data_IF_581987722926
#
_entry.id   IF_581987722926
#
_cell.length_a   1.000
_cell.length_b   1.000
_cell.length_c   1.000
_cell.angle_alpha   90.00
_cell.angle_beta   90.00
_cell.angle_gamma   90.00
#
_symmetry.space_group_name_H-M   'P 1'
#
loop_
_entity.id
_entity.type
_entity.pdbx_description
1 polymer ?
#
# COMPACT_ATOMS: atom_id res chain seq x y z
N UNK A 1 -37.15 -10.50 8.55
CA UNK A 1 -36.89 -11.81 8.34
C UNK A 1 -37.44 -12.26 9.35
N UNK A 2 -38.58 -13.46 9.58
CA UNK A 2 -38.88 -14.07 10.46
C UNK A 2 -38.28 -15.18 11.00
N UNK A 3 -38.51 -15.00 12.67
CA UNK A 3 -37.67 -16.46 13.26
C UNK A 3 -37.42 -18.03 12.26
N UNK A 4 -38.60 -18.54 11.88
CA UNK A 4 -38.88 -19.67 10.83
C UNK A 4 -37.84 -19.72 9.53
N UNK A 5 -38.15 -17.87 8.72
CA UNK A 5 -37.46 -18.23 7.97
C UNK A 5 -35.70 -18.11 8.35
N UNK A 6 -35.77 -17.77 8.98
CA UNK A 6 -34.04 -17.97 9.51
C UNK A 6 -33.34 -19.24 10.13
N UNK A 7 -34.62 -20.02 10.17
CA UNK A 7 -34.12 -21.49 10.76
C UNK A 7 -33.84 -22.22 9.51
N UNK A 8 -35.05 -22.24 8.39
CA UNK A 8 -34.81 -22.52 7.23
C UNK A 8 -33.76 -22.01 6.63
N UNK A 9 -33.41 -20.78 6.67
CA UNK A 9 -31.82 -20.73 6.15
C UNK A 9 -30.84 -21.27 7.07
N UNK A 10 -30.37 -21.66 8.01
CA UNK A 10 -29.66 -22.72 8.86
C UNK A 10 -29.45 -23.34 8.02
N UNK A 11 -30.66 -24.65 7.99
CA UNK A 11 -30.70 -25.74 7.41
C UNK A 11 -29.97 -25.69 6.07
N UNK A 12 -30.16 -24.43 4.63
CA UNK A 12 -29.90 -23.78 4.02
C UNK A 12 -28.30 -24.37 4.11
N UNK A 13 -27.77 -22.97 4.87
CA UNK A 13 -26.59 -23.24 4.81
C UNK A 13 -25.44 -23.88 5.57
N UNK A 14 -25.96 -25.08 6.45
CA UNK A 14 -25.35 -26.02 7.27
C UNK A 14 -25.11 -27.43 5.71
N UNK A 15 -26.02 -27.32 5.25
CA UNK A 15 -25.83 -27.82 3.69
C UNK A 15 -24.60 -27.81 2.78
N UNK A 16 -23.61 -26.30 2.98
CA UNK A 16 -23.07 -26.13 2.11
C UNK A 16 -21.52 -26.47 2.37
N UNK A 17 -20.95 -27.02 1.30
CA UNK A 17 -19.61 -27.87 1.98
C UNK A 17 -18.21 -26.85 1.89
N UNK A 18 -18.19 -27.29 2.83
CA UNK A 18 -16.93 -26.62 3.30
C UNK A 18 -17.21 -25.85 4.89
N UNK A 19 -18.54 -25.89 5.25
CA UNK A 19 -19.25 -25.14 6.20
C UNK A 19 -19.70 -26.26 7.48
N UNK A 20 -18.73 -26.19 8.50
CA UNK A 20 -18.78 -26.48 9.66
C UNK A 20 -19.52 -26.58 11.07
N UNK A 21 -20.26 -25.08 10.89
CA UNK A 21 -21.14 -25.47 12.26
C UNK A 21 -22.02 -24.00 11.60
N UNK A 22 -22.87 -23.62 12.32
CA UNK A 22 -24.11 -22.17 12.27
C UNK A 22 -24.37 -22.18 13.33
N UNK A 23 -23.93 -20.77 14.48
CA UNK A 23 -24.19 -20.93 15.49
C UNK A 23 -25.92 -19.50 15.09
N UNK A 24 -26.88 -19.65 15.74
CA UNK A 24 -28.08 -18.68 15.86
C UNK A 24 -28.79 -19.88 16.37
N UNK A 25 -29.46 -19.12 17.64
CA UNK A 25 -30.19 -18.99 18.56
C UNK A 25 -31.80 -17.82 18.49
N UNK A 26 -32.37 -18.07 19.32
CA UNK A 26 -33.62 -17.51 20.00
C UNK A 26 -33.47 -16.30 20.65
N UNK A 27 -31.73 -16.40 20.98
CA UNK A 27 -31.54 -15.35 21.81
C UNK A 27 -31.48 -13.74 21.52
N UNK A 28 -31.69 -13.09 22.31
CA UNK A 28 -31.55 -11.59 21.70
C UNK A 28 -30.07 -11.05 21.18
N UNK A 29 -29.16 -11.76 20.67
CA UNK A 29 -27.84 -11.78 20.49
C UNK A 29 -28.07 -12.26 19.09
N UNK A 30 -28.63 -13.29 18.80
CA UNK A 30 -28.95 -13.89 17.27
C UNK A 30 -30.11 -13.66 16.72
N UNK A 31 -31.15 -13.04 17.34
CA UNK A 31 -32.58 -13.23 16.60
C UNK A 31 -33.45 -11.74 17.09
N UNK A 32 -33.07 -10.46 16.74
CA UNK A 32 -34.21 -9.57 17.59
C UNK A 32 -35.21 -8.45 16.61
N UNK A 33 -36.33 -8.36 16.78
CA UNK A 33 -37.38 -8.12 15.31
C UNK A 33 -37.23 -8.79 14.19
N UNK A 34 -36.74 -8.36 13.24
CA UNK A 34 -36.94 -8.75 11.85
C UNK A 34 -35.22 -9.06 12.14
N UNK A 35 -34.21 -8.80 12.39
CA UNK A 35 -32.64 -9.41 11.98
C UNK A 35 -32.36 -10.39 12.37
N UNK A 36 -31.63 -11.28 11.84
CA UNK A 36 -30.73 -12.35 11.86
C UNK A 36 -29.83 -12.09 11.94
N UNK A 37 -28.67 -12.62 13.08
CA UNK A 37 -27.32 -12.79 13.05
C UNK A 37 -26.72 -14.54 13.28
N UNK A 38 -26.58 -14.64 11.96
CA UNK A 38 -25.41 -16.04 11.87
C UNK A 38 -24.25 -16.31 12.12
N UNK A 39 -23.51 -16.82 12.87
CA UNK A 39 -22.05 -16.73 13.13
C UNK A 39 -21.51 -18.54 12.32
N UNK A 40 -21.21 -18.48 10.98
CA UNK A 40 -20.86 -19.56 10.54
C UNK A 40 -19.39 -19.62 10.56
N UNK A 41 -19.17 -21.03 10.98
CA UNK A 41 -17.71 -21.16 10.60
C UNK A 41 -17.29 -22.25 9.82
N UNK A 42 -16.27 -22.57 9.33
CA UNK A 42 -15.94 -23.12 8.20
C UNK A 42 -14.95 -24.29 8.64
N UNK A 43 -14.80 -25.13 7.60
CA UNK A 43 -13.73 -26.36 7.93
C UNK A 43 -12.35 -26.08 7.44
N UNK A 44 -12.54 -25.34 6.86
CA UNK A 44 -10.94 -24.89 6.26
C UNK A 44 -10.31 -23.50 7.41
N UNK A 45 -9.25 -23.60 7.30
CA UNK A 45 -8.67 -22.01 7.94
C UNK A 45 -8.94 -20.62 7.02
N UNK A 46 -8.55 -19.64 7.22
CA UNK A 46 -8.86 -18.53 6.46
C UNK A 46 -8.32 -18.36 4.94
N UNK A 47 -7.29 -19.02 4.92
CA UNK A 47 -6.64 -18.83 3.76
C UNK A 47 -6.93 -20.03 3.05
N UNK A 48 -7.73 -21.25 3.46
CA UNK A 48 -7.91 -22.29 2.39
C UNK A 48 -8.94 -22.06 1.25
N UNK A 49 -8.59 -22.63 0.09
CA UNK A 49 -9.58 -22.72 -0.79
C UNK A 49 -11.03 -22.92 -0.77
N UNK A 50 -11.30 -24.48 0.61
CA UNK A 50 -12.66 -24.39 0.91
C UNK A 50 -13.44 -23.50 1.59
N UNK A 51 -12.52 -22.85 2.34
CA UNK A 51 -13.55 -21.56 3.05
C UNK A 51 -13.79 -20.59 2.73
N UNK A 52 -12.80 -20.19 1.15
CA UNK A 52 -13.23 -19.45 0.04
C UNK A 52 -14.59 -19.91 -0.73
N UNK A 53 -14.83 -20.93 -1.06
CA UNK A 53 -15.43 -21.16 -2.09
C UNK A 53 -16.90 -21.33 -1.07
N UNK A 54 -17.30 -22.23 0.27
CA UNK A 54 -18.00 -21.81 0.98
C UNK A 54 -18.02 -20.80 1.07
N UNK A 55 -17.71 -19.48 1.39
CA UNK A 55 -18.08 -18.16 1.50
C UNK A 55 -18.86 -17.66 0.69
N UNK A 56 -18.49 -18.07 -0.85
CA UNK A 56 -18.94 -17.13 -2.06
C UNK A 56 -20.33 -18.29 -2.09
N UNK A 57 -20.69 -19.08 -1.99
CA UNK A 57 -22.00 -20.14 -1.74
C UNK A 57 -22.74 -19.96 -0.65
N UNK A 58 -22.06 -19.24 0.42
CA UNK A 58 -23.51 -18.70 1.31
C UNK A 58 -23.65 -17.46 1.20
N UNK A 59 -22.63 -16.28 0.29
CA UNK A 59 -23.18 -15.36 -0.36
C UNK A 59 -24.00 -15.45 -1.27
N UNK A 60 -24.17 -16.07 -2.34
CA UNK A 60 -25.26 -16.82 -2.96
C UNK A 60 -26.52 -17.48 -2.68
N UNK A 61 -26.56 -18.24 -1.44
CA UNK A 61 -27.74 -18.66 -1.11
C UNK A 61 -28.24 -17.41 -0.12
N UNK A 62 -27.55 -16.50 0.18
CA UNK A 62 -28.03 -15.30 0.56
C UNK A 62 -28.57 -14.09 -0.19
N UNK A 63 -28.09 -14.38 -1.06
CA UNK A 63 -28.80 -13.41 -2.28
C UNK A 63 -30.38 -13.34 -2.55
N UNK A 64 -30.31 -11.60 -2.38
CA UNK A 64 -32.01 -11.68 -2.34
C UNK A 64 -32.60 -10.82 -0.53
N UNK A 65 -31.59 -11.30 -0.11
CA UNK A 65 -31.76 -10.84 1.16
C UNK A 65 -31.22 -9.12 1.66
N UNK A 66 -31.82 -8.18 2.59
CA UNK A 66 -30.43 -7.67 2.90
C UNK A 66 -29.43 -8.09 3.80
N UNK A 67 -27.92 -8.39 3.69
CA UNK A 67 -27.52 -8.80 4.39
C UNK A 67 -26.07 -7.96 4.63
N UNK A 68 -25.30 -8.03 5.48
CA UNK A 68 -24.22 -7.57 6.19
C UNK A 68 -23.64 -8.50 6.45
N UNK A 69 -22.33 -8.84 5.54
CA UNK A 69 -21.43 -10.08 5.35
C UNK A 69 -19.80 -9.93 6.13
N UNK A 70 -19.51 -9.68 7.67
CA UNK A 70 -18.31 -9.71 7.90
C UNK A 70 -17.36 -11.21 8.44
N UNK A 71 -16.33 -11.31 7.60
CA UNK A 71 -15.60 -12.46 7.42
C UNK A 71 -14.19 -12.16 7.23
N UNK A 72 -13.54 -12.93 8.00
CA UNK A 72 -11.80 -13.04 8.54
C UNK A 72 -11.23 -13.77 6.68
N UNK A 73 -12.45 -15.12 6.70
CA UNK A 73 -11.76 -15.74 4.94
C UNK A 73 -11.29 -15.00 4.10
N UNK A 74 -10.66 -14.89 3.36
CA UNK A 74 -9.85 -14.25 2.30
C UNK A 74 -9.92 -12.57 2.54
N UNK A 75 -9.90 -12.31 3.51
CA UNK A 75 -9.41 -10.86 3.93
C UNK A 75 -8.35 -10.33 3.26
N UNK A 76 -7.65 -10.80 3.64
CA UNK A 76 -5.82 -10.87 2.79
C UNK A 76 -5.70 -10.53 1.69
N UNK A 77 -6.24 -11.50 1.06
CA UNK A 77 -6.32 -11.47 -0.86
C UNK A 77 -7.19 -10.14 -1.01
N UNK A 78 -8.31 -9.72 -0.36
CA UNK A 78 -9.01 -8.83 -0.73
C UNK A 78 -8.77 -7.51 0.01
N UNK A 79 -8.05 -7.37 0.64
CA UNK A 79 -7.18 -6.47 1.03
C UNK A 79 -6.16 -6.26 0.10
N UNK A 80 -5.42 -6.70 -0.05
CA UNK A 80 -4.15 -6.59 -1.15
C UNK A 80 -5.31 -6.55 -2.22
N UNK A 81 -5.85 -6.66 -3.20
CA UNK A 81 -6.29 -6.85 -4.27
C UNK A 81 -7.04 -5.37 -3.98
N UNK A 82 -7.99 -4.74 -3.13
CA UNK A 82 -8.41 -3.22 -2.81
C UNK A 82 -6.98 -2.43 -3.16
N UNK A 83 -6.25 -2.45 -1.90
CA UNK A 83 -5.20 -2.05 -2.09
C UNK A 83 -4.22 -1.96 -3.05
N UNK A 84 -3.97 -2.70 -4.26
CA UNK A 84 -3.19 -2.93 -5.27
C UNK A 84 -4.40 -1.88 -6.17
N UNK A 85 -5.32 -1.87 -6.41
CA UNK A 85 -6.19 -1.04 -7.09
C UNK A 85 -6.11 0.61 -6.82
N UNK A 86 -6.48 0.61 -5.58
CA UNK A 86 -6.23 1.95 -5.02
C UNK A 86 -4.54 2.40 -5.35
N UNK A 87 -3.86 1.67 -5.02
CA UNK A 87 -2.23 1.69 -5.09
C UNK A 87 -1.86 2.36 -6.62
N UNK A 88 -2.56 2.12 -7.42
CA UNK A 88 -2.61 2.73 -8.82
C UNK A 88 -3.02 4.04 -8.80
N UNK A 89 -3.98 4.25 -8.55
CA UNK A 89 -4.68 5.75 -8.57
C UNK A 89 -4.03 6.26 -8.28
N UNK A 90 -3.36 5.84 -6.97
CA UNK A 90 -2.12 6.85 -6.14
C UNK A 90 -1.02 7.04 -6.76
N UNK A 91 -0.40 6.29 -7.56
CA UNK A 91 0.33 6.28 -8.12
C UNK A 91 0.63 7.15 -9.51
N UNK A 92 -0.72 7.11 -10.19
CA UNK A 92 -1.12 8.25 -11.44
C UNK A 92 -1.09 9.20 -10.54
N UNK A 93 -1.71 9.46 -9.29
CA UNK A 93 -1.93 11.02 -8.78
C UNK A 93 -1.05 11.44 -8.61
N UNK A 94 0.25 10.38 -7.96
CA UNK A 94 1.58 11.33 -7.08
C UNK A 94 2.74 11.38 -8.38
N UNK A 95 2.36 11.10 -10.00
CA UNK A 95 3.61 11.41 -10.95
C UNK A 95 2.69 12.82 -11.19
N UNK A 96 1.02 12.71 -11.29
CA UNK A 96 0.74 13.84 -11.79
C UNK A 96 1.33 14.69 -11.09
N UNK A 97 0.86 14.78 -9.40
CA UNK A 97 1.28 15.73 -8.63
C UNK A 97 2.97 16.38 -9.00
N UNK A 98 3.88 15.27 -9.16
CA UNK A 98 5.18 15.73 -9.64
C UNK A 98 5.11 16.20 -11.09
N UNK A 99 4.38 16.49 -11.92
CA UNK A 99 5.15 16.78 -13.31
C UNK A 99 4.44 18.49 -12.75
N UNK A 100 3.17 18.71 -12.06
CA UNK A 100 2.82 19.88 -11.94
C UNK A 100 3.87 20.71 -10.73
N UNK A 101 4.60 20.41 -9.75
CA UNK A 101 5.50 20.68 -9.24
C UNK A 101 6.53 20.88 -9.70
N UNK A 102 6.88 20.24 -10.35
CA UNK A 102 8.35 20.26 -11.65
C UNK A 102 8.28 21.26 -12.62
N UNK A 103 6.81 21.74 -13.03
CA UNK A 103 6.67 22.67 -13.97
C UNK A 103 6.54 23.57 -13.63
N UNK A 104 6.10 24.01 -12.11
CA UNK A 104 6.60 25.41 -11.09
C UNK A 104 7.65 25.65 -11.09
N UNK A 105 8.39 24.29 -10.31
CA UNK A 105 9.52 24.87 -10.16
C UNK A 105 11.09 25.14 -11.04
N UNK A 106 10.66 24.08 -12.29
CA UNK A 106 11.75 24.24 -13.08
C UNK A 106 11.39 24.97 -14.03
N UNK A 107 12.02 26.14 -14.46
CA UNK A 107 12.46 27.13 -15.77
C UNK A 107 12.84 26.19 -17.21
N UNK A 108 12.94 25.14 -16.98
CA UNK A 108 13.81 24.49 -18.33
C UNK A 108 12.83 22.94 -18.25
N UNK A 109 12.14 22.88 -19.36
CA UNK A 109 10.36 22.14 -19.41
C UNK A 109 11.57 20.76 -19.92
N UNK A 110 12.47 20.66 -20.84
CA UNK A 110 13.44 19.68 -20.69
C UNK A 110 14.12 18.69 -19.70
N UNK A 111 14.07 19.36 -18.39
CA UNK A 111 14.54 18.76 -17.47
C UNK A 111 13.72 17.69 -16.90
N UNK A 112 12.19 17.67 -16.90
CA UNK A 112 11.06 17.23 -16.40
C UNK A 112 11.49 15.62 -16.85
N UNK A 113 11.21 15.13 -18.54
CA UNK A 113 11.64 14.10 -18.43
C UNK A 113 12.65 13.35 -18.20
N UNK A 114 13.80 14.57 -17.93
CA UNK A 114 15.17 13.63 -17.88
C UNK A 114 14.78 13.30 -16.20
N UNK A 115 14.13 13.99 -15.38
CA UNK A 115 13.90 13.79 -13.80
C UNK A 115 12.98 12.39 -13.85
N UNK A 116 12.16 12.47 -14.57
CA UNK A 116 10.74 11.46 -14.54
C UNK A 116 11.28 9.87 -14.88
N UNK A 117 12.28 9.92 -15.62
CA UNK A 117 13.00 8.80 -16.35
C UNK A 117 14.08 8.40 -15.17
N UNK A 118 14.69 9.16 -14.44
CA UNK A 118 15.33 8.77 -13.57
C UNK A 118 14.89 8.20 -12.77
N UNK A 119 13.85 8.95 -11.85
CA UNK A 119 12.74 8.53 -11.32
C UNK A 119 12.15 7.22 -11.26
N UNK A 120 11.97 6.70 -12.92
CA UNK A 120 11.32 5.53 -13.35
C UNK A 120 11.95 4.50 -12.73
N UNK A 121 13.65 4.61 -12.81
CA UNK A 121 14.82 3.61 -13.33
C UNK A 121 15.30 3.44 -11.28
N UNK A 122 14.92 4.70 -10.76
CA UNK A 122 14.81 4.49 -9.34
C UNK A 122 14.07 3.68 -8.61
N UNK A 123 12.22 3.48 -9.77
CA UNK A 123 11.24 3.13 -9.16
C UNK A 123 11.74 1.35 -9.05
N UNK A 124 12.08 1.40 -10.19
CA UNK A 124 11.91 -0.32 -10.81
C UNK A 124 13.34 -1.20 -10.30
N UNK A 125 14.48 -0.28 -9.95
CA UNK A 125 15.37 -0.51 -8.93
C UNK A 125 15.18 -1.05 -7.53
N UNK A 126 14.28 -0.23 -7.59
CA UNK A 126 13.84 -0.68 -5.79
C UNK A 126 13.02 -2.09 -5.74
N UNK A 127 11.99 -1.84 -6.92
CA UNK A 127 10.82 -3.07 -6.83
C UNK A 127 11.84 -4.32 -7.41
N UNK A 128 12.91 -4.21 -8.25
CA UNK A 128 13.75 -5.29 -8.42
C UNK A 128 14.68 -5.39 -7.61
N UNK A 129 14.73 -4.71 -6.31
CA UNK A 129 15.83 -5.41 -5.57
C UNK A 129 15.30 -5.85 -3.95
N UNK A 130 13.80 -5.75 -4.09
CA UNK A 130 12.73 -6.95 -3.33
C UNK A 130 12.98 -7.93 -3.22
N UNK A 131 13.09 -8.44 -4.71
CA UNK A 131 13.31 -9.76 -4.13
C UNK A 131 14.40 -10.44 -3.52
N UNK A 132 15.49 -9.46 -2.96
CA UNK A 132 16.63 -9.98 -1.90
C UNK A 132 15.79 -10.04 -0.68
N UNK A 133 14.71 -9.61 -0.07
CA UNK A 133 14.35 -9.43 1.02
C UNK A 133 13.29 -10.43 1.02
N UNK A 134 12.82 -10.96 0.39
CA UNK A 134 11.61 -12.39 0.41
C UNK A 134 10.00 -11.80 -0.02
N UNK A 135 9.36 -12.29 0.68
CA UNK A 135 7.87 -12.00 0.96
C UNK A 135 7.89 -10.71 1.66
N UNK A 136 7.29 -9.86 0.67
CA UNK A 136 7.28 -8.48 1.22
C UNK A 136 5.65 -7.79 1.31
N UNK A 137 5.18 -7.35 2.36
CA UNK A 137 3.41 -7.05 2.43
C UNK A 137 3.64 -5.99 1.08
N UNK A 138 2.38 -6.44 0.58
CA UNK A 138 2.05 -5.08 -0.49
C UNK A 138 1.65 -3.88 -0.02
N UNK A 139 1.20 -3.84 1.47
CA UNK A 139 0.94 -2.30 1.83
C UNK A 139 2.44 -1.92 1.58
N UNK A 140 3.57 -2.27 2.34
CA UNK A 140 5.28 -1.59 2.34
C UNK A 140 5.63 -1.91 0.84
N UNK A 141 5.26 -2.37 0.23
CA UNK A 141 6.38 -2.48 -1.14
C UNK A 141 5.41 -0.77 -1.96
N UNK A 142 4.11 -0.60 -1.31
CA UNK A 142 3.25 0.45 -1.79
C UNK A 142 3.74 1.88 -1.49
N UNK A 143 4.07 2.07 0.18
CA UNK A 143 4.35 3.10 0.46
C UNK A 143 5.52 3.32 0.50
N UNK A 144 6.68 2.37 0.06
CA UNK A 144 7.66 2.62 -0.62
C UNK A 144 7.98 3.41 -2.04
N UNK A 145 7.34 3.03 -2.93
CA UNK A 145 7.22 3.09 -4.11
C UNK A 145 7.05 4.91 -3.72
N UNK A 146 5.56 5.36 -3.45
CA UNK A 146 5.27 6.34 -3.09
C UNK A 146 5.93 7.39 -2.37
N UNK A 147 6.93 6.84 -1.38
CA UNK A 147 7.13 7.64 -0.80
C UNK A 147 8.84 7.79 -1.25
N UNK A 148 9.62 6.83 -1.93
CA UNK A 148 10.79 7.10 -3.04
C UNK A 148 10.66 8.37 -3.72
N UNK A 149 9.42 8.15 -4.27
CA UNK A 149 9.58 9.53 -5.47
C UNK A 149 8.91 10.73 -4.99
N UNK A 150 8.55 10.72 -4.02
CA UNK A 150 7.99 12.19 -3.40
C UNK A 150 9.63 12.41 -2.28
N UNK A 151 10.57 11.77 -1.93
CA UNK A 151 11.73 12.23 -1.24
C UNK A 151 12.45 12.27 -3.26
N UNK A 152 12.72 11.38 -4.13
CA UNK A 152 13.09 11.75 -5.29
C UNK A 152 13.15 13.47 -5.92
N UNK A 153 11.79 13.43 -5.53
CA UNK A 153 11.12 15.13 -6.06
C UNK A 153 12.55 16.10 -5.08
N UNK A 154 11.84 15.88 -4.46
CA UNK A 154 12.57 17.04 -3.10
C UNK A 154 14.02 16.97 -3.35
N UNK A 155 15.11 15.95 -3.49
CA UNK A 155 16.61 16.19 -3.96
C UNK A 155 16.60 16.67 -5.16
N UNK A 156 16.11 16.31 -6.05
CA UNK A 156 16.16 17.11 -7.59
C UNK A 156 15.80 18.46 -7.15
N UNK A 157 14.63 19.30 -6.92
CA UNK A 157 14.26 20.23 -6.57
C UNK A 157 15.14 20.92 -6.25
N UNK A 158 16.08 20.16 -4.71
CA UNK A 158 17.30 20.84 -4.27
C UNK A 158 18.31 20.91 -5.20
N UNK A 159 18.77 19.97 -5.67
CA UNK A 159 19.80 19.93 -6.52
C UNK A 159 19.65 20.98 -8.20
N UNK A 160 18.45 21.16 -8.32
CA UNK A 160 18.44 22.30 -9.74
C UNK A 160 18.20 23.17 -9.24
N UNK A 161 17.48 23.63 -8.34
CA UNK A 161 17.62 24.93 -7.34
C UNK A 161 18.96 25.77 -7.21
N UNK A 162 19.84 24.92 -6.97
CA UNK A 162 21.56 24.78 -6.71
C UNK A 162 22.13 25.04 -7.91
N UNK A 163 21.52 23.98 -8.94
CA UNK A 163 22.27 24.53 -9.86
C UNK A 163 21.76 25.75 -10.79
N UNK A 164 20.39 26.00 -10.64
CA UNK A 164 20.54 27.37 -11.35
C UNK A 164 21.20 29.11 -10.50
N UNK A 165 21.03 28.42 -9.49
CA UNK A 165 21.84 30.20 -8.87
C UNK A 165 23.15 30.20 -9.12
N UNK A 166 24.15 28.40 -8.87
CA UNK A 166 25.04 28.88 -9.41
C UNK A 166 25.54 29.06 -10.83
N UNK A 167 24.53 28.81 -11.65
CA UNK A 167 24.89 28.71 -13.35
C UNK A 167 24.54 30.76 -13.67
N UNK A 168 23.99 31.46 -12.69
CA UNK A 168 23.74 32.76 -13.21
C UNK A 168 25.15 33.53 -13.32
N UNK A 169 26.13 32.34 -12.46
CA UNK A 169 27.47 33.47 -12.38
C UNK A 169 28.74 32.26 -13.15
N UNK A 170 28.36 31.27 -13.34
CA UNK A 170 29.89 30.00 -13.65
C UNK A 170 28.92 29.79 -15.03
N UNK A 171 30.00 28.81 -15.82
CA UNK A 171 29.31 28.05 -16.71
C UNK A 171 28.96 26.75 -16.44
N UNK A 172 28.48 25.79 -17.11
CA UNK A 172 27.50 24.92 -16.70
C UNK A 172 28.19 23.47 -16.13
N UNK A 173 29.73 23.68 -16.42
CA UNK A 173 30.40 22.44 -15.94
C UNK A 173 30.57 22.78 -14.48
N UNK A 174 31.11 23.98 -14.69
CA UNK A 174 31.66 24.61 -13.01
C UNK A 174 30.38 24.47 -12.10
N UNK A 175 29.01 24.67 -12.64
CA UNK A 175 27.91 25.44 -11.91
C UNK A 175 27.32 24.05 -11.47
N UNK A 176 27.64 22.73 -12.63
CA UNK A 176 27.12 21.45 -11.55
C UNK A 176 28.60 21.01 -10.42
N UNK A 177 29.54 21.24 -10.44
CA UNK A 177 30.19 20.41 -9.70
C UNK A 177 30.01 21.84 -8.45
N UNK A 178 30.30 22.65 -8.07
CA UNK A 178 29.69 23.77 -7.14
C UNK A 178 28.16 23.38 -6.44
N UNK A 179 26.87 23.16 -7.23
CA UNK A 179 25.98 22.68 -7.06
C UNK A 179 25.81 21.16 -6.52
N UNK A 180 26.15 20.40 -6.54
CA UNK A 180 26.27 19.09 -6.48
C UNK A 180 27.12 18.95 -4.58
N UNK A 181 28.69 19.84 -4.39
CA UNK A 181 29.22 20.16 -3.36
C UNK A 181 28.31 20.67 -2.42
N UNK A 182 27.19 21.91 -2.54
CA UNK A 182 26.13 22.33 -1.69
C UNK A 182 25.11 21.31 -1.57
N UNK A 183 24.26 20.45 -2.35
CA UNK A 183 23.54 20.02 -2.37
C UNK A 183 23.50 18.39 -1.72
N UNK A 184 24.72 18.05 -1.96
CA UNK A 184 25.31 16.62 -1.16
C UNK A 184 24.99 16.94 -0.04
N UNK A 185 25.34 17.90 0.89
CA UNK A 185 25.48 17.44 2.63
C UNK A 185 24.22 17.84 2.85
N UNK A 186 23.22 19.00 2.09
CA UNK A 186 21.94 19.26 2.74
C UNK A 186 21.05 17.87 2.47
N UNK A 187 20.91 17.42 1.40
CA UNK A 187 19.91 16.00 1.22
C UNK A 187 20.64 15.12 2.11
N UNK A 188 21.60 14.74 2.19
CA UNK A 188 22.22 13.52 3.01
C UNK A 188 21.74 13.84 4.36
N UNK A 189 21.69 15.16 5.00
CA UNK A 189 21.34 15.87 6.39
C UNK A 189 19.86 15.17 6.74
N UNK A 190 19.31 15.57 5.19
CA UNK A 190 17.86 15.10 5.58
C UNK A 190 17.44 14.07 6.11
N UNK A 191 17.86 13.25 4.40
CA UNK A 191 17.77 12.02 4.48
C UNK A 191 18.28 11.16 5.56
N UNK A 192 19.39 11.58 6.03
CA UNK A 192 19.64 10.67 7.27
C UNK A 192 18.48 10.94 8.31
N UNK A 193 17.81 11.95 9.02
CA UNK A 193 17.01 12.09 9.95
C UNK A 193 15.83 11.12 9.69
N UNK A 194 15.23 11.00 8.83
CA UNK A 194 14.32 10.55 7.79
C UNK A 194 14.77 8.62 7.80
N UNK A 195 15.79 8.41 7.40
CA UNK A 195 16.31 6.64 7.42
C UNK A 195 16.35 6.80 9.45
N UNK A 196 16.94 7.28 10.34
CA UNK A 196 16.30 7.20 11.72
C UNK A 196 15.47 7.16 11.98
N UNK A 197 14.56 7.53 11.26
CA UNK A 197 13.04 7.51 11.68
C UNK A 197 12.53 6.30 11.39
N UNK A 198 12.76 5.93 10.41
CA UNK A 198 12.42 4.39 9.65
C UNK A 198 13.12 3.61 10.42
N UNK A 199 14.50 3.60 10.64
CA UNK A 199 14.76 2.89 11.48
C UNK A 199 14.25 2.34 13.10
N UNK A 200 14.06 3.40 13.65
CA UNK A 200 13.45 3.09 14.88
C UNK A 200 12.33 2.36 14.83
N UNK A 201 11.55 2.29 13.42
CA UNK A 201 10.02 1.57 13.33
C UNK A 201 10.77 -0.22 13.01
N UNK A 202 12.02 -0.33 12.88
CA UNK A 202 12.51 -1.89 12.94
C UNK A 202 12.70 -2.37 14.16
N UNK A 203 12.99 -1.88 15.08
CA UNK A 203 12.57 -1.55 16.50
C UNK A 203 11.43 -2.08 17.14
N UNK A 204 10.10 -2.07 16.43
CA UNK A 204 8.95 -2.46 16.68
C UNK A 204 8.66 -3.86 16.76
N UNK A 205 7.95 -4.32 18.09
CA UNK A 205 7.58 -5.80 18.08
C UNK A 205 6.67 -6.23 17.19
N UNK A 206 6.03 -5.43 16.11
CA UNK A 206 5.30 -5.92 15.49
C UNK A 206 6.32 -6.39 14.34
N UNK A 207 6.17 -7.26 12.90
CA UNK A 207 6.90 -8.21 12.01
C UNK A 207 6.98 -6.96 10.90
N UNK A 208 5.56 -6.61 10.89
CA UNK A 208 5.35 -5.08 9.74
C UNK A 208 6.19 -4.22 10.01
N UNK A 209 6.45 -3.62 11.12
CA UNK A 209 7.19 -2.58 11.32
C UNK A 209 8.60 -3.01 11.02
N UNK A 210 9.34 -4.00 11.28
CA UNK A 210 10.33 -4.57 10.54
C UNK A 210 10.49 -4.58 9.55
N UNK A 211 9.50 -4.95 8.74
CA UNK A 211 9.80 -5.06 7.51
C UNK A 211 9.46 -3.82 6.34
N UNK A 212 8.51 -2.99 6.74
CA UNK A 212 8.51 -1.39 6.27
C UNK A 212 9.64 -0.65 6.64
N UNK A 213 10.40 -1.02 8.02
CA UNK A 213 11.61 0.03 8.44
C UNK A 213 12.42 -0.31 7.17
N UNK A 214 12.51 -1.35 7.01
CA UNK A 214 14.36 -2.39 6.01
C UNK A 214 13.77 -1.59 4.61
N UNK A 215 12.52 -1.53 4.46
CA UNK A 215 12.44 -1.25 2.74
C UNK A 215 12.17 0.04 2.68
N UNK A 216 11.93 0.36 3.42
CA UNK A 216 11.82 2.05 3.75
C UNK A 216 13.28 2.30 3.53
N UNK A 217 14.33 2.36 4.39
CA UNK A 217 15.62 2.51 4.15
C UNK A 217 16.06 2.33 3.27
N UNK A 218 15.86 1.39 2.78
CA UNK A 218 16.15 1.06 1.00
C UNK A 218 15.56 1.80 0.24
N UNK A 219 14.66 1.89 -0.09
CA UNK A 219 13.87 3.07 -0.71
C UNK A 219 14.45 4.36 -0.84
N UNK A 220 15.17 4.95 0.52
CA UNK A 220 15.22 5.88 0.68
C UNK A 220 16.70 5.90 -0.13
N UNK A 221 17.51 5.17 0.42
CA UNK A 221 19.35 5.00 -0.11
C UNK A 221 19.68 4.98 -1.73
N UNK A 222 17.72 4.44 -1.99
CA UNK A 222 18.30 4.13 -3.89
C UNK A 222 17.03 5.41 -4.57
N UNK A 223 16.86 6.98 -3.21
CA UNK A 223 16.49 7.67 -4.21
C UNK A 223 17.17 8.91 -4.10
N UNK A 224 18.97 8.78 -3.24
CA UNK A 224 19.78 9.60 -3.04
C UNK A 224 21.06 9.45 -4.47
#
# INVERSE_FOLDING_TARGET
>A
ITYAQAEDLVDDLENIEGVKQIEFDDSKDHFTGADALFSVTFDGTEDEQISKDALEEVKETLDGYDVYVSSSVGEEERSAESLSQDMNIILVLAVVIIVAVLMLSTKAYLQIPVLLITFGVAAVLNMGTNYWFGTISSVTNSIAVVLQLALAIDYAIILCDRFMEEHETLDAEEAVKVALSKAIPEISSSSLTTISGMVAMMFMQFRLGYDMGIILVKAIILSL
#
